data_IF_478204599636
#
_entry.id   IF_478204599636
#
_cell.length_a   1.000
_cell.length_b   1.000
_cell.length_c   1.000
_cell.angle_alpha   90.00
_cell.angle_beta   90.00
_cell.angle_gamma   90.00
#
_symmetry.space_group_name_H-M   'P 1'
#
loop_
_entity.id
_entity.type
_entity.pdbx_description
1 polymer ?
#
# COMPACT_ATOMS: atom_id res chain seq x y z
N UNK A 1 -9.40 11.72 0.39
CA UNK A 1 -9.93 10.36 -0.76
C UNK A 1 -9.97 9.27 0.09
N UNK A 2 -10.89 8.10 -0.23
CA UNK A 2 -10.98 7.13 0.55
C UNK A 2 -10.51 5.85 -0.62
N UNK A 3 -9.12 4.95 -0.10
CA UNK A 3 -8.35 4.46 -1.43
C UNK A 3 -8.50 3.10 -0.86
N UNK A 4 -8.53 1.79 -1.50
CA UNK A 4 -8.61 0.77 -1.15
C UNK A 4 -7.61 0.01 -2.15
N UNK A 5 -6.22 -0.61 -1.33
CA UNK A 5 -5.57 -1.43 -2.09
C UNK A 5 -5.54 -3.00 -2.10
N UNK A 6 -5.55 -3.39 -3.21
CA UNK A 6 -5.69 -5.24 -3.37
C UNK A 6 -4.20 -6.14 -3.44
N UNK A 7 -3.70 -6.79 -2.84
CA UNK A 7 -2.56 -7.19 -3.31
C UNK A 7 -1.99 -8.34 -3.03
N UNK A 8 -1.79 -9.63 -3.01
CA UNK A 8 -1.22 -10.98 -3.25
C UNK A 8 -0.11 -10.92 -1.79
N UNK A 9 0.58 -9.80 -2.34
CA UNK A 9 2.17 -9.18 -1.76
C UNK A 9 2.09 -8.15 -1.11
N UNK A 10 2.54 -8.16 0.28
CA UNK A 10 2.71 -6.57 0.61
C UNK A 10 3.51 -7.12 1.91
N UNK A 11 3.72 -6.05 2.85
CA UNK A 11 4.36 -6.30 3.73
C UNK A 11 4.01 -7.83 4.82
N UNK A 12 4.93 -8.63 5.55
CA UNK A 12 6.33 -8.42 5.40
C UNK A 12 6.97 -9.14 4.26
N UNK A 13 6.25 -9.70 3.17
CA UNK A 13 7.03 -10.50 1.94
C UNK A 13 7.64 -9.74 1.18
N UNK A 14 9.12 -9.21 1.17
CA UNK A 14 10.01 -8.84 0.48
C UNK A 14 9.75 -8.68 -0.81
N UNK A 15 9.60 -7.95 -1.97
CA UNK A 15 9.05 -8.36 -3.15
C UNK A 15 9.19 -7.09 -3.96
N UNK A 16 9.65 -6.69 -4.94
CA UNK A 16 9.46 -5.39 -5.81
C UNK A 16 8.08 -4.49 -5.91
N UNK A 17 6.79 -5.53 -5.98
CA UNK A 17 5.90 -4.87 -6.18
C UNK A 17 5.42 -4.70 -4.60
N UNK A 18 5.90 -5.17 -3.26
CA UNK A 18 5.60 -5.25 -2.00
C UNK A 18 6.13 -3.44 -1.39
N UNK A 19 7.61 -3.62 -1.91
CA UNK A 19 8.40 -2.26 -1.92
C UNK A 19 7.44 -1.00 -2.58
N UNK A 20 7.30 -1.04 -3.16
CA UNK A 20 6.46 -0.30 -4.39
C UNK A 20 4.93 0.03 -3.61
N UNK A 21 4.27 -0.68 -3.18
CA UNK A 21 2.59 -0.50 -2.78
C UNK A 21 3.00 0.15 -1.23
N UNK A 22 4.22 -0.13 -0.86
CA UNK A 22 4.26 0.20 0.42
C UNK A 22 4.92 1.93 0.52
N UNK A 23 5.85 2.34 -0.43
CA UNK A 23 6.14 3.61 -0.76
C UNK A 23 4.84 4.64 -1.40
N UNK A 24 3.91 4.03 -2.50
CA UNK A 24 2.63 4.24 -2.75
C UNK A 24 1.46 4.76 -1.92
N UNK A 25 1.66 3.49 -0.61
CA UNK A 25 0.96 3.71 0.41
C UNK A 25 1.26 4.96 0.98
N UNK A 26 2.68 5.28 1.62
CA UNK A 26 3.33 6.39 2.68
C UNK A 26 2.71 7.78 1.94
N UNK A 27 3.05 7.45 0.69
CA UNK A 27 2.74 9.08 -0.57
C UNK A 27 1.78 9.44 -0.50
N UNK A 28 0.58 8.24 -0.44
CA UNK A 28 -1.00 9.11 -0.73
C UNK A 28 -1.42 9.60 0.84
N UNK A 29 -0.77 8.89 2.11
CA UNK A 29 -1.14 9.36 3.19
C UNK A 29 -0.42 10.85 3.44
N UNK A 30 0.89 10.80 3.35
CA UNK A 30 1.45 11.94 3.05
C UNK A 30 0.40 13.37 2.45
N UNK A 31 -0.29 12.60 1.72
CA UNK A 31 -1.23 14.02 0.95
C UNK A 31 -2.60 14.03 1.55
N UNK A 32 -2.46 13.02 2.74
CA UNK A 32 -4.12 13.33 3.30
C UNK A 32 -5.04 12.37 3.00
N UNK A 33 -4.72 11.27 2.13
CA UNK A 33 -5.93 10.19 1.36
C UNK A 33 -5.48 9.22 2.53
N UNK A 34 -7.03 8.77 2.88
CA UNK A 34 -7.08 7.23 3.93
C UNK A 34 -7.00 6.34 3.21
N UNK A 35 -5.89 5.52 3.31
CA UNK A 35 -5.34 4.36 2.44
C UNK A 35 -6.05 3.44 3.31
N UNK A 36 -6.33 2.62 3.02
CA UNK A 36 -5.93 0.92 3.46
C UNK A 36 -5.98 -0.07 2.74
N UNK A 37 -4.83 -1.11 2.69
CA UNK A 37 -4.43 -2.28 2.26
C UNK A 37 -5.03 -3.93 2.67
N UNK A 38 -5.49 -4.67 1.82
CA UNK A 38 -5.43 -5.88 2.16
C UNK A 38 -4.72 -6.23 1.00
N UNK A 39 -4.48 -7.50 2.09
CA UNK A 39 -3.87 -8.17 1.62
C UNK A 39 -3.49 -9.74 1.94
N UNK A 40 -3.55 -11.15 1.30
CA UNK A 40 -3.51 -12.06 1.88
C UNK A 40 -2.58 -12.88 2.90
#
# INVERSE_FOLDING_TARGET
>A
MRIALFSEVYWPMVSGVGVTLLRLTEALQKRGHQVRVYSA
#
